data_IF_513900962048
#
_entry.id   IF_513900962048
#
_cell.length_a   1.000
_cell.length_b   1.000
_cell.length_c   1.000
_cell.angle_alpha   90.00
_cell.angle_beta   90.00
_cell.angle_gamma   90.00
#
_symmetry.space_group_name_H-M   'P 1'
#
loop_
_entity.id
_entity.type
_entity.pdbx_description
1 polymer ?
#
# COMPACT_ATOMS: atom_id res chain seq x y z
N UNK A 1 33.85 -16.89 -30.71
CA UNK A 1 34.08 -16.37 -28.84
C UNK A 1 32.95 -15.01 -29.10
N UNK A 2 33.99 -14.01 -29.42
CA UNK A 2 32.93 -13.10 -29.20
C UNK A 2 31.85 -12.55 -29.18
N UNK A 3 31.10 -12.98 -30.48
CA UNK A 3 29.41 -12.21 -30.92
C UNK A 3 28.75 -13.27 -29.51
N UNK A 4 29.32 -14.23 -28.59
CA UNK A 4 28.47 -14.84 -28.07
C UNK A 4 28.78 -14.17 -26.74
N UNK A 5 29.90 -13.55 -25.50
CA UNK A 5 30.42 -12.61 -24.93
C UNK A 5 29.26 -11.70 -24.79
N UNK A 6 29.19 -10.69 -26.34
CA UNK A 6 28.48 -9.94 -26.39
C UNK A 6 26.83 -10.07 -26.42
N UNK A 7 26.03 -10.91 -26.93
CA UNK A 7 24.99 -11.55 -26.43
C UNK A 7 24.52 -11.86 -24.87
N UNK A 8 25.50 -12.14 -23.80
CA UNK A 8 25.50 -12.73 -22.81
C UNK A 8 25.51 -11.46 -22.00
N UNK A 9 26.69 -10.46 -22.31
CA UNK A 9 26.56 -8.92 -21.58
C UNK A 9 25.24 -8.50 -21.90
N UNK A 10 24.58 -8.60 -22.80
CA UNK A 10 23.18 -7.61 -23.17
C UNK A 10 22.46 -8.59 -22.22
N UNK A 11 22.11 -9.93 -22.56
CA UNK A 11 21.32 -10.39 -21.42
C UNK A 11 21.29 -9.92 -19.89
N UNK A 12 22.68 -10.11 -19.42
CA UNK A 12 22.66 -9.87 -18.12
C UNK A 12 22.10 -8.21 -17.68
N UNK A 13 22.49 -6.68 -18.74
CA UNK A 13 22.20 -5.55 -18.55
C UNK A 13 20.51 -5.67 -18.76
N UNK A 14 19.78 -6.16 -19.49
CA UNK A 14 18.51 -6.57 -19.70
C UNK A 14 17.86 -6.95 -18.42
N UNK A 15 18.54 -8.06 -17.61
CA UNK A 15 17.92 -8.30 -16.60
C UNK A 15 18.33 -7.53 -15.18
N UNK A 16 18.94 -6.62 -14.96
CA UNK A 16 19.52 -5.72 -14.07
C UNK A 16 18.44 -4.26 -14.12
N UNK A 17 17.28 -4.04 -15.06
CA UNK A 17 16.47 -3.05 -14.98
C UNK A 17 14.86 -3.89 -14.95
N UNK A 18 14.88 -4.95 -14.51
CA UNK A 18 13.78 -5.62 -14.20
C UNK A 18 13.44 -4.96 -12.39
N UNK A 19 12.66 -4.51 -12.26
CA UNK A 19 11.92 -4.01 -10.79
C UNK A 19 10.79 -4.62 -10.15
N UNK A 20 11.61 -5.91 -9.35
CA UNK A 20 9.70 -6.35 -8.45
C UNK A 20 9.43 -5.61 -7.73
N UNK A 21 8.00 -5.66 -8.07
CA UNK A 21 7.34 -4.42 -7.39
C UNK A 21 6.22 -6.01 -6.16
N UNK A 22 6.91 -6.04 -5.02
CA UNK A 22 5.72 -6.86 -3.87
C UNK A 22 5.05 -6.48 -3.94
N UNK A 23 3.41 -6.69 -3.68
CA UNK A 23 2.41 -6.29 -2.88
C UNK A 23 1.72 -7.20 -1.76
N UNK A 24 1.39 -7.14 -0.43
CA UNK A 24 0.52 -7.63 0.60
C UNK A 24 -0.79 -7.55 0.27
N UNK A 25 -1.36 -8.74 0.46
CA UNK A 25 -2.53 -8.87 0.34
C UNK A 25 -3.28 -8.60 1.62
N UNK A 26 -4.65 -7.88 1.65
CA UNK A 26 -4.79 -7.16 3.15
C UNK A 26 -6.05 -6.97 2.31
N UNK A 27 -7.18 -7.49 3.92
CA UNK A 27 -8.35 -6.36 3.84
C UNK A 27 -8.53 -4.78 4.30
N UNK A 28 -9.28 -3.97 3.46
CA UNK A 28 -9.75 -2.68 3.78
C UNK A 28 -10.87 -1.98 4.62
N UNK A 29 -10.65 -1.45 5.43
CA UNK A 29 -11.97 -1.06 6.02
C UNK A 29 -11.86 0.60 6.15
N UNK A 30 -13.18 1.40 6.07
CA UNK A 30 -12.88 2.75 6.29
C UNK A 30 -13.36 3.32 7.70
N UNK A 31 -13.39 4.33 7.87
CA UNK A 31 -13.85 4.62 9.05
C UNK A 31 -14.07 6.45 8.80
N UNK A 32 -15.06 6.83 9.63
CA UNK A 32 -15.90 8.15 9.43
C UNK A 32 -15.36 9.49 10.11
N UNK A 33 -15.81 10.38 9.80
CA UNK A 33 -14.82 11.42 10.77
C UNK A 33 -15.40 11.57 12.33
N UNK A 34 -14.78 12.20 13.32
CA UNK A 34 -13.44 12.70 13.14
C UNK A 34 -12.00 12.01 12.50
N UNK A 35 -11.90 13.14 11.50
CA UNK A 35 -10.25 12.07 11.08
C UNK A 35 -8.66 13.12 11.89
N UNK A 36 -9.23 13.88 12.74
CA UNK A 36 -8.19 14.97 13.58
C UNK A 36 -8.66 14.70 14.97
N UNK A 37 -7.76 14.33 15.64
CA UNK A 37 -6.32 14.44 15.96
C UNK A 37 -5.68 13.25 15.16
N UNK A 38 -4.56 13.00 14.48
CA UNK A 38 -3.87 12.01 13.66
C UNK A 38 -2.67 11.99 14.53
N UNK A 39 -2.50 11.01 14.68
CA UNK A 39 -0.71 10.16 15.72
C UNK A 39 0.09 10.89 14.47
N UNK A 40 0.05 11.16 13.19
CA UNK A 40 0.79 11.68 12.88
C UNK A 40 1.46 13.33 12.40
N UNK A 41 -0.11 13.78 12.25
CA UNK A 41 0.10 15.39 12.31
C UNK A 41 -0.99 16.15 13.15
N UNK A 42 -0.69 15.50 14.01
CA UNK A 42 -2.67 16.16 15.03
C UNK A 42 -3.60 16.95 14.76
N UNK A 43 -3.51 17.75 14.69
CA UNK A 43 -4.87 18.37 14.44
C UNK A 43 -4.69 19.06 13.53
N UNK A 44 -4.00 18.37 12.01
CA UNK A 44 -3.83 19.24 11.01
C UNK A 44 -4.76 18.16 9.82
N UNK A 45 -5.78 19.14 9.15
CA UNK A 45 -6.59 18.62 8.31
C UNK A 45 -5.84 17.85 6.85
N UNK A 46 -5.75 16.59 7.10
CA UNK A 46 -4.80 16.19 5.62
C UNK A 46 -5.98 15.28 4.83
N UNK A 47 -7.00 15.79 4.98
CA UNK A 47 -8.09 15.66 3.46
C UNK A 47 -8.82 14.34 4.29
N UNK A 48 -9.23 13.73 3.39
CA UNK A 48 -9.64 12.25 3.24
C UNK A 48 -9.38 10.67 2.47
N UNK A 49 -8.08 10.99 1.70
CA UNK A 49 -7.86 9.94 1.08
C UNK A 49 -6.57 9.85 2.23
N UNK A 50 -6.89 9.54 3.63
CA UNK A 50 -6.09 9.14 4.78
C UNK A 50 -6.24 7.57 4.60
N UNK A 51 -5.11 7.30 5.35
CA UNK A 51 -5.62 5.83 6.03
C UNK A 51 -4.90 5.57 7.03
N UNK A 52 -5.66 4.57 8.21
CA UNK A 52 -4.74 3.67 9.36
C UNK A 52 -3.78 2.86 8.68
N UNK A 53 -2.45 3.00 9.56
CA UNK A 53 -1.97 1.42 9.24
C UNK A 53 -2.05 0.37 10.17
N UNK A 54 -1.65 -1.08 9.40
CA UNK A 54 -1.90 -1.74 10.93
C UNK A 54 -0.49 -2.15 11.64
N UNK A 55 -0.86 -2.25 13.02
CA UNK A 55 0.57 -1.89 13.81
C UNK A 55 1.81 -2.79 13.15
N UNK A 56 1.77 -3.93 12.76
CA UNK A 56 2.75 -5.01 11.80
C UNK A 56 3.64 -3.92 10.74
N UNK A 57 3.00 -2.90 10.45
CA UNK A 57 3.64 -1.50 9.26
C UNK A 57 3.74 -0.55 9.47
N UNK A 58 2.62 0.27 10.90
CA UNK A 58 3.19 1.08 11.47
C UNK A 58 4.52 1.67 12.01
N UNK A 59 5.77 0.48 12.90
CA UNK A 59 6.93 1.13 12.48
C UNK A 59 7.35 2.26 13.43
N UNK A 60 6.45 2.28 14.63
CA UNK A 60 6.90 3.42 15.89
C UNK A 60 6.83 4.62 14.97
N UNK A 61 6.20 5.17 14.17
CA UNK A 61 5.75 6.10 13.47
C UNK A 61 6.46 6.44 12.03
N UNK A 62 7.01 5.23 11.71
CA UNK A 62 8.10 5.40 10.50
C UNK A 62 7.13 5.43 9.33
N UNK A 63 6.07 4.84 9.28
CA UNK A 63 5.25 4.90 9.00
C UNK A 63 4.51 6.01 8.11
N UNK A 64 4.98 7.21 9.39
CA UNK A 64 3.71 8.84 9.18
C UNK A 64 4.01 9.29 7.31
N UNK A 65 2.90 9.81 6.86
CA UNK A 65 3.09 10.66 5.51
C UNK A 65 3.60 9.83 4.45
N UNK A 66 4.13 8.52 4.72
CA UNK A 66 4.01 7.60 3.21
C UNK A 66 2.92 7.31 2.69
N UNK A 67 2.78 7.27 1.14
CA UNK A 67 1.88 7.04 0.53
C UNK A 67 1.84 5.75 0.25
N UNK A 68 0.62 5.07 0.17
CA UNK A 68 0.66 3.41 -0.22
C UNK A 68 -0.39 3.86 -1.31
N UNK A 69 -0.39 2.58 -1.88
CA UNK A 69 -1.16 1.89 -3.35
C UNK A 69 -2.44 1.16 -3.17
N UNK A 70 -3.31 1.42 -2.65
CA UNK A 70 -4.33 -0.22 -2.95
C UNK A 70 -4.95 -0.25 -3.88
N UNK A 71 -5.33 -1.48 -4.51
CA UNK A 71 -5.77 -2.26 -5.02
C UNK A 71 -6.87 -2.80 -5.13
N UNK A 72 -8.50 -2.77 -4.84
CA UNK A 72 -9.20 -3.30 -4.71
C UNK A 72 -9.21 -5.18 -5.18
N UNK A 73 -8.70 -6.32 -4.97
CA UNK A 73 -8.92 -7.43 -5.47
C UNK A 73 -10.27 -8.62 -5.41
N UNK A 74 -11.39 -7.86 -4.53
CA UNK A 74 -12.56 -9.09 -4.22
C UNK A 74 -13.14 -8.34 -3.15
N UNK A 75 -14.12 -9.19 -2.96
CA UNK A 75 -15.03 -8.83 -1.74
C UNK A 75 -14.83 -9.34 -0.64
N UNK A 76 -15.13 -8.66 0.69
CA UNK A 76 -14.74 -9.11 1.71
C UNK A 76 -16.15 -9.23 2.68
N UNK A 77 -16.94 -9.22 2.05
CA UNK A 77 -18.83 -9.35 2.98
C UNK A 77 -19.50 -10.21 1.63
N UNK A 78 -20.33 -11.20 2.46
CA UNK A 78 -21.22 -12.04 1.38
C UNK A 78 -22.07 -11.27 1.02
N UNK A 79 -22.52 -11.47 -0.46
CA UNK A 79 -23.57 -11.16 -1.28
C UNK A 79 -23.57 -9.54 -2.02
N UNK A 80 -21.85 -9.50 -1.76
CA UNK A 80 -21.26 -8.05 -2.62
C UNK A 80 -21.15 -8.34 -3.97
N UNK A 81 -21.98 -8.31 -5.14
CA UNK A 81 -21.68 -8.90 -6.50
C UNK A 81 -20.26 -7.71 -7.16
N UNK A 82 -18.76 -7.98 -7.25
CA UNK A 82 -18.34 -6.92 -8.20
C UNK A 82 -17.67 -5.71 -6.92
N UNK A 83 -17.02 -5.34 -5.65
CA UNK A 83 -17.19 -4.01 -4.88
C UNK A 83 -15.89 -3.49 -5.74
N UNK A 84 -15.16 -4.18 -6.43
CA UNK A 84 -13.78 -3.44 -7.26
C UNK A 84 -13.98 -3.10 -8.27
N UNK A 85 -13.46 -1.47 -8.54
CA UNK A 85 -13.70 -0.67 -9.51
C UNK A 85 -12.65 -1.01 -10.94
N UNK A 86 -11.95 -2.09 -10.00
CA UNK A 86 -10.49 -2.08 -11.22
C UNK A 86 -9.66 -1.14 -10.51
N UNK A 87 -9.93 0.22 -10.65
CA UNK A 87 -8.53 1.23 -10.29
C UNK A 87 -7.84 1.44 -9.13
N UNK A 88 -6.79 1.75 -8.81
CA UNK A 88 -6.14 1.93 -7.72
C UNK A 88 -6.44 3.47 -7.18
N UNK A 89 -5.94 3.36 -5.75
CA UNK A 89 -6.33 4.32 -5.00
C UNK A 89 -4.74 4.57 -3.34
N UNK A 90 -4.42 6.34 -3.62
CA UNK A 90 -3.20 6.06 -3.15
C UNK A 90 -3.52 7.04 -2.16
N UNK A 91 -3.20 6.64 -0.66
CA UNK A 91 -4.16 7.47 0.60
C UNK A 91 -2.19 7.47 1.34
N UNK A 92 -2.43 8.12 2.43
CA UNK A 92 -1.15 8.90 3.14
C UNK A 92 -1.69 7.98 3.95
N UNK A 93 -0.56 7.51 5.40
CA UNK A 93 -0.58 7.29 6.45
C UNK A 93 -0.54 8.15 7.27
N UNK A 94 -1.56 8.48 8.06
CA UNK A 94 -1.47 9.64 9.11
C UNK A 94 -1.87 8.55 10.94
N UNK A 95 -2.35 7.36 10.67
CA UNK A 95 -2.73 7.34 12.55
C UNK A 95 -2.81 5.30 12.52
N UNK A 96 -2.38 4.76 13.20
CA UNK A 96 -2.23 3.71 13.55
C UNK A 96 -3.12 2.38 14.28
N UNK A 97 -3.79 1.79 13.20
CA UNK A 97 -5.23 1.10 13.68
C UNK A 97 -4.53 0.11 14.79
N UNK A 98 -4.99 0.47 15.77
CA UNK A 98 -4.22 -0.86 17.47
C UNK A 98 -5.62 -1.92 17.23
N UNK A 99 -5.48 -2.77 16.67
CA UNK A 99 -6.32 -4.24 16.03
C UNK A 99 -6.89 -5.19 14.77
N UNK A 100 -5.73 -3.98 14.34
CA UNK A 100 -6.06 -4.93 13.14
C UNK A 100 -4.75 -6.08 12.91
N UNK A 101 -5.25 -7.34 13.18
CA UNK A 101 -4.03 -8.33 13.02
C UNK A 101 -3.94 -9.20 11.97
N UNK A 102 -4.72 -8.61 10.80
CA UNK A 102 -4.39 -9.81 9.67
C UNK A 102 -4.64 -9.07 8.48
N UNK A 103 -2.44 -9.14 8.12
CA UNK A 103 -2.15 -8.05 6.81
C UNK A 103 -3.25 -7.00 6.55
N UNK A 104 -3.23 -5.86 6.67
CA UNK A 104 -3.94 -4.61 6.75
C UNK A 104 -2.82 -3.72 6.31
#
# INVERSE_FOLDING_TARGET
>A
MGVVAIKVVVIVAIMSFASVAYADKGTATYYTPPYVPSACDGYKDDGVMIAPLATQFWDNKAACGRSIKYKCTGATNDGVHHPCTGQSVVVRIVLLSAGLQRHH
#
